data_IF_270671177712
#
_entry.id   IF_270671177712
#
_cell.length_a   1.000
_cell.length_b   1.000
_cell.length_c   1.000
_cell.angle_alpha   90.00
_cell.angle_beta   90.00
_cell.angle_gamma   90.00
#
_symmetry.space_group_name_H-M   'P 1'
#
loop_
_entity.id
_entity.type
_entity.pdbx_description
1 polymer ?
#
# COMPACT_ATOMS: atom_id res chain seq x y z
N UNK A 1 -2.74 14.54 15.10
CA UNK A 1 -1.35 15.31 15.42
C UNK A 1 -1.33 16.35 14.32
N UNK A 2 -1.05 17.52 14.68
CA UNK A 2 -0.47 18.60 13.90
C UNK A 2 -0.17 18.50 12.95
N UNK A 3 1.33 18.14 12.26
CA UNK A 3 1.40 17.55 11.42
C UNK A 3 0.95 17.17 10.46
N UNK A 4 0.21 16.25 10.58
CA UNK A 4 -0.92 15.36 9.90
C UNK A 4 -2.40 16.18 9.50
N UNK A 5 -2.46 17.52 9.97
CA UNK A 5 -3.53 18.77 9.37
C UNK A 5 -3.64 18.48 8.00
N UNK A 6 -2.64 18.84 7.26
CA UNK A 6 -2.58 18.74 5.88
C UNK A 6 -2.92 18.13 4.54
N UNK A 7 -2.90 16.82 5.42
CA UNK A 7 -3.11 15.32 4.71
C UNK A 7 -1.62 15.05 4.14
N UNK A 8 -1.85 13.21 3.34
CA UNK A 8 -0.88 13.53 2.34
C UNK A 8 -1.09 12.94 0.76
N UNK A 9 -0.26 13.65 -0.11
CA UNK A 9 -0.90 13.24 -1.54
C UNK A 9 -0.19 11.78 -1.29
N UNK A 10 0.43 11.19 -1.14
CA UNK A 10 1.26 9.91 -1.21
C UNK A 10 1.82 9.26 0.20
N UNK A 11 1.23 8.14 0.15
CA UNK A 11 1.46 7.38 1.02
C UNK A 11 2.76 5.89 0.75
N UNK A 12 3.86 5.88 1.81
CA UNK A 12 4.07 4.62 1.87
C UNK A 12 4.55 3.79 2.57
N UNK A 13 4.06 2.05 2.48
CA UNK A 13 4.02 1.71 3.48
C UNK A 13 4.87 0.20 3.34
N UNK A 14 5.76 0.10 4.23
CA UNK A 14 6.32 -1.21 4.55
C UNK A 14 6.09 -2.24 5.79
N UNK A 15 5.62 -2.74 6.13
CA UNK A 15 4.58 -3.78 7.46
C UNK A 15 5.88 -4.96 7.47
N UNK A 16 5.79 -5.42 8.93
CA UNK A 16 6.47 -7.04 8.68
C UNK A 16 5.40 -7.85 8.30
N UNK A 17 5.93 -9.13 8.48
CA UNK A 17 5.12 -10.64 8.09
C UNK A 17 3.42 -10.55 8.11
N UNK A 18 3.03 -9.48 8.82
CA UNK A 18 1.45 -9.48 9.50
C UNK A 18 0.93 -8.61 8.80
N UNK A 19 1.60 -7.73 7.86
CA UNK A 19 0.52 -6.64 7.30
C UNK A 19 -0.07 -5.47 7.88
N UNK A 20 -0.50 -4.93 7.23
CA UNK A 20 -0.92 -3.47 7.74
C UNK A 20 -2.37 -3.41 7.98
N UNK A 21 -3.27 -4.51 8.54
CA UNK A 21 -4.28 -4.44 8.70
C UNK A 21 -4.98 -3.42 9.62
N UNK A 22 -4.34 -3.30 10.52
CA UNK A 22 -4.80 -2.07 11.69
C UNK A 22 -4.71 -1.21 10.91
N UNK A 23 -3.88 -0.69 10.43
CA UNK A 23 -3.59 0.84 9.83
C UNK A 23 -4.33 1.26 8.21
N UNK A 24 -5.09 0.12 7.66
CA UNK A 24 -5.51 0.27 6.19
C UNK A 24 -6.93 1.46 6.48
N UNK A 25 -7.50 1.23 7.12
CA UNK A 25 -8.67 1.68 7.30
C UNK A 25 -8.68 3.60 7.47
N UNK A 26 -7.25 3.69 7.86
CA UNK A 26 -6.91 5.13 8.34
C UNK A 26 -6.30 5.28 7.06
N UNK A 27 -5.70 4.76 6.20
CA UNK A 27 -5.00 4.98 5.06
C UNK A 27 -6.00 5.71 4.32
N UNK A 28 -7.44 4.83 4.10
CA UNK A 28 -8.21 4.79 3.41
C UNK A 28 -9.40 6.44 3.68
N UNK A 29 -8.87 6.56 5.22
CA UNK A 29 -9.84 7.68 5.39
C UNK A 29 -8.63 9.33 5.16
N UNK A 30 -7.09 9.05 5.33
CA UNK A 30 -6.63 9.83 4.64
C UNK A 30 -6.73 10.74 2.91
N UNK A 31 -7.28 9.53 2.31
CA UNK A 31 -7.60 9.11 0.70
C UNK A 31 -6.33 10.02 -0.37
N UNK A 32 -5.04 9.40 0.37
CA UNK A 32 -3.90 9.82 -0.72
C UNK A 32 -3.61 9.63 -2.40
N UNK A 33 -3.74 10.87 -3.73
CA UNK A 33 -3.16 10.22 -4.56
C UNK A 33 -2.81 8.77 -5.06
N UNK A 34 -1.77 8.30 -4.37
CA UNK A 34 -0.87 7.11 -4.38
C UNK A 34 -0.63 6.48 -2.89
N UNK A 35 -0.49 5.28 -3.17
CA UNK A 35 -0.39 4.71 -2.11
C UNK A 35 0.72 3.23 -2.96
N UNK A 36 2.12 3.34 -1.89
CA UNK A 36 3.39 1.95 -2.70
C UNK A 36 3.07 1.17 -1.35
N UNK A 37 2.60 -0.16 -1.58
CA UNK A 37 2.81 -1.17 -0.27
C UNK A 37 3.96 -1.64 -1.01
N UNK A 38 5.35 -2.30 0.20
CA UNK A 38 5.84 -3.13 0.06
C UNK A 38 5.93 -4.19 0.86
N UNK A 39 6.03 -5.51 0.45
CA UNK A 39 5.64 -6.57 1.18
C UNK A 39 6.81 -7.53 1.06
N UNK A 40 6.59 -8.63 2.06
CA UNK A 40 7.86 -9.76 2.21
C UNK A 40 6.75 -11.26 2.11
N UNK A 41 5.15 -10.41 2.23
CA UNK A 41 4.29 -11.86 2.30
C UNK A 41 3.17 -11.95 1.44
N UNK A 42 2.41 -12.24 -0.02
CA UNK A 42 1.75 -11.92 -0.63
C UNK A 42 0.39 -12.28 -0.14
N UNK A 43 0.48 -12.94 0.96
CA UNK A 43 -1.24 -13.33 1.48
C UNK A 43 -1.43 -12.04 2.33
N UNK A 44 -0.92 -11.54 3.19
CA UNK A 44 -1.01 -10.16 3.74
C UNK A 44 -1.52 -9.18 2.99
N UNK A 45 -0.43 -9.05 1.90
CA UNK A 45 -0.25 -8.09 1.18
C UNK A 45 -1.74 -7.76 0.30
N UNK A 46 -1.94 -9.45 -0.25
CA UNK A 46 -3.72 -9.31 -0.82
C UNK A 46 -4.59 -9.18 -0.10
N UNK A 47 -4.78 -9.57 1.35
CA UNK A 47 -5.61 -9.25 1.95
C UNK A 47 -5.96 -7.76 2.27
N UNK A 48 -4.73 -7.10 2.97
CA UNK A 48 -4.60 -5.39 2.81
C UNK A 48 -5.34 -4.82 1.28
N UNK A 49 -4.43 -5.55 0.31
CA UNK A 49 -4.83 -4.49 -0.97
C UNK A 49 -6.32 -4.47 -1.57
N UNK A 50 -7.35 -5.29 -0.93
CA UNK A 50 -8.63 -5.63 -0.84
C UNK A 50 -9.61 -4.32 -0.11
N UNK A 51 -8.82 -3.84 1.14
CA UNK A 51 -9.41 -2.64 1.82
C UNK A 51 -9.30 -1.51 0.55
N UNK A 52 -7.72 -1.26 -0.26
CA UNK A 52 -7.75 -0.03 -0.84
C UNK A 52 -8.63 -0.56 -2.45
N UNK A 53 -8.82 -1.65 -2.80
CA UNK A 53 -9.52 -1.92 -3.69
C UNK A 53 -11.37 -1.80 -4.19
N UNK A 54 -11.52 -2.18 -2.25
CA UNK A 54 -12.73 -1.95 -1.94
C UNK A 54 -13.26 -0.50 -1.77
N UNK A 55 -12.14 0.78 -1.50
CA UNK A 55 -12.26 2.09 -1.16
C UNK A 55 -12.11 2.64 -2.78
N UNK A 56 -12.39 1.98 -3.37
CA UNK A 56 -12.24 2.48 -4.96
C UNK A 56 -10.56 2.73 -5.68
N UNK A 57 -9.49 2.75 -4.91
CA UNK A 57 -8.24 2.98 -5.30
C UNK A 57 -8.20 1.33 -6.38
N UNK A 58 -7.12 1.50 -7.81
CA UNK A 58 -7.16 1.11 -8.88
C UNK A 58 -5.49 0.21 -8.68
N UNK A 59 -5.35 -0.83 -8.21
CA UNK A 59 -3.99 -1.46 -8.64
C UNK A 59 -2.86 -0.72 -9.89
N UNK A 60 -2.41 0.10 -10.15
CA UNK A 60 -1.84 0.39 -11.07
C UNK A 60 -0.64 -0.20 -11.37
N UNK A 61 0.62 -0.88 -10.64
CA UNK A 61 1.25 -1.85 -11.15
C UNK A 61 1.56 -2.74 -9.67
N UNK A 62 2.75 -3.72 -10.19
CA UNK A 62 2.96 -4.35 -8.96
C UNK A 62 4.30 -5.13 -9.77
N UNK A 63 5.40 -5.24 -8.73
CA UNK A 63 6.46 -5.75 -9.12
C UNK A 63 7.18 -7.25 -8.12
N UNK A 64 7.85 -7.89 -8.73
CA UNK A 64 8.21 -8.61 -7.59
C UNK A 64 10.01 -8.51 -7.57
N UNK A 65 10.30 -8.68 -6.72
CA UNK A 65 11.86 -8.61 -5.88
C UNK A 65 12.45 -9.43 -5.14
N UNK A 66 13.51 -10.38 -6.18
CA UNK A 66 14.30 -10.46 -5.67
C UNK A 66 15.48 -10.52 -4.75
N UNK A 67 15.24 -10.51 -3.59
CA UNK A 67 15.81 -9.18 -2.44
C UNK A 67 16.84 -10.39 -2.08
N UNK A 68 16.85 -11.55 -1.72
CA UNK A 68 17.32 -12.52 -0.56
C UNK A 68 17.28 -14.04 -2.16
N UNK A 69 17.95 -13.59 -3.12
CA UNK A 69 18.90 -14.75 -3.80
C UNK A 69 19.08 -16.25 -3.28
N UNK A 70 18.40 -17.17 -3.59
CA UNK A 70 18.67 -18.38 -3.20
C UNK A 70 17.92 -19.05 -1.85
N UNK A 71 16.97 -18.01 -1.65
CA UNK A 71 15.81 -18.35 -0.48
C UNK A 71 14.37 -18.47 -0.84
N UNK A 72 13.83 -19.16 -0.14
CA UNK A 72 12.35 -18.91 -0.62
C UNK A 72 11.26 -18.05 -0.19
N UNK A 73 12.37 -16.41 0.09
CA UNK A 73 11.82 -15.56 0.26
C UNK A 73 11.82 -14.52 -0.88
N UNK A 74 10.21 -13.54 -1.03
CA UNK A 74 9.89 -13.33 -2.30
C UNK A 74 9.77 -11.80 -1.90
N UNK A 75 10.40 -11.11 -1.88
CA UNK A 75 9.25 -9.21 -2.02
C UNK A 75 8.68 -8.79 -2.92
N UNK A 76 7.39 -8.33 -2.55
CA UNK A 76 6.65 -7.54 -3.53
C UNK A 76 6.49 -5.85 -3.36
N UNK A 77 6.03 -5.33 -4.28
CA UNK A 77 5.53 -3.88 -4.40
C UNK A 77 4.42 -3.91 -5.35
N UNK A 78 3.54 -2.89 -4.66
CA UNK A 78 2.39 -3.05 -5.19
C UNK A 78 2.04 -1.38 -5.02
N UNK A 79 1.46 -0.41 -6.48
CA UNK A 79 1.51 0.90 -6.66
C UNK A 79 -0.35 0.88 -6.80
N UNK A 80 -0.98 1.42 -6.01
CA UNK A 80 -2.26 1.68 -5.59
C UNK A 80 -2.57 3.45 -6.32
N UNK A 81 -3.63 3.36 -7.11
CA UNK A 81 -4.07 4.78 -7.30
C UNK A 81 -5.34 5.06 -7.25
N UNK A 82 -5.84 6.27 -6.85
CA UNK A 82 -7.18 6.79 -6.44
C UNK A 82 -7.56 7.74 -7.68
N UNK A 83 -7.64 7.47 -8.60
CA UNK A 83 -8.12 8.01 -10.02
C UNK A 83 -9.39 9.05 -9.74
N UNK A 84 -9.71 9.50 -8.70
CA UNK A 84 -10.45 10.64 -8.16
C UNK A 84 -9.85 11.36 -7.75
N UNK A 85 -8.19 11.26 -7.31
CA UNK A 85 -7.89 12.64 -6.54
C UNK A 85 -7.18 13.26 -7.78
N UNK A 86 -7.10 14.83 -7.39
CA UNK A 86 -6.58 15.50 -8.74
C UNK A 86 -4.87 15.55 -8.89
N UNK A 87 -4.98 15.56 -10.06
CA UNK A 87 -3.55 15.66 -10.13
C UNK A 87 -2.75 16.75 -9.71
N UNK A 88 -1.50 16.12 -8.73
CA UNK A 88 -0.94 17.51 -7.74
C UNK A 88 0.35 17.27 -8.43
#
# INVERSE_FOLDING_TARGET
QPWAAQGFDKVMLDPARAGAAGVMSHIVKLAPARVVYVSCNPTTLARDSNVLLNAGYRLARVRMLDMFPHTGHLESMALFINERAPEV
#
